data_IF_426535820282
#
_entry.id   IF_426535820282
#
_cell.length_a   1.000
_cell.length_b   1.000
_cell.length_c   1.000
_cell.angle_alpha   90.00
_cell.angle_beta   90.00
_cell.angle_gamma   90.00
#
_symmetry.space_group_name_H-M   'P 1'
#
loop_
_entity.id
_entity.type
_entity.pdbx_description
1 polymer ?
#
# COMPACT_ATOMS: atom_id res chain seq x y z
N UNK A 1 -0.58 12.93 -43.44
CA UNK A 1 -0.94 12.10 -43.07
C UNK A 1 -0.55 10.68 -42.68
N UNK A 2 0.00 10.23 -42.46
CA UNK A 2 1.00 9.28 -41.83
C UNK A 2 1.68 9.84 -40.48
N UNK A 3 1.43 11.05 -40.16
CA UNK A 3 1.51 11.94 -38.64
C UNK A 3 1.09 11.36 -37.62
N UNK A 4 -0.56 10.88 -38.76
CA UNK A 4 -1.74 10.43 -37.64
C UNK A 4 -1.25 9.37 -37.06
N UNK A 5 -0.34 8.36 -37.52
CA UNK A 5 -0.23 7.03 -37.06
C UNK A 5 0.42 7.19 -36.12
N UNK A 6 1.50 8.02 -35.07
CA UNK A 6 1.81 8.30 -34.06
C UNK A 6 1.22 9.04 -33.36
N UNK A 7 -0.11 9.09 -33.44
CA UNK A 7 -0.38 10.15 -32.51
C UNK A 7 -1.03 8.99 -31.42
N UNK A 8 -1.46 8.08 -31.87
CA UNK A 8 -1.82 6.74 -30.56
C UNK A 8 -0.58 6.53 -29.37
N UNK A 9 0.29 7.40 -30.25
CA UNK A 9 1.87 7.29 -28.91
C UNK A 9 2.14 8.41 -28.45
N UNK A 10 1.79 9.66 -28.59
CA UNK A 10 1.44 10.84 -27.68
C UNK A 10 1.61 10.73 -26.37
N UNK A 11 1.92 11.28 -25.40
CA UNK A 11 2.03 10.83 -24.02
C UNK A 11 0.23 11.81 -23.93
N UNK A 12 0.13 13.23 -24.55
CA UNK A 12 -1.11 13.63 -24.54
C UNK A 12 -2.15 12.72 -24.47
N UNK A 13 -1.96 11.83 -24.84
CA UNK A 13 -3.36 11.04 -25.81
C UNK A 13 -3.01 10.01 -24.99
N UNK A 14 -2.23 9.71 -23.90
CA UNK A 14 -2.46 8.66 -23.06
C UNK A 14 -3.88 8.67 -22.16
N UNK A 15 -4.49 8.10 -21.42
CA UNK A 15 -5.33 7.85 -20.33
C UNK A 15 -4.74 7.29 -18.99
N UNK A 16 -3.63 6.48 -19.07
CA UNK A 16 -2.80 6.21 -17.97
C UNK A 16 -1.92 7.37 -17.29
N UNK A 17 -1.52 8.01 -18.15
CA UNK A 17 -0.46 9.04 -17.57
C UNK A 17 -0.44 9.96 -16.76
N UNK A 18 -1.74 10.95 -17.19
CA UNK A 18 -2.33 11.68 -15.55
C UNK A 18 -2.73 10.78 -14.77
N UNK A 19 -3.08 9.59 -14.73
CA UNK A 19 -3.50 8.73 -13.79
C UNK A 19 -2.14 8.11 -12.73
N UNK A 20 -1.15 8.38 -13.33
CA UNK A 20 -0.13 7.86 -12.90
C UNK A 20 0.87 9.14 -12.23
N UNK A 21 0.27 10.16 -12.95
CA UNK A 21 1.38 11.38 -12.70
C UNK A 21 0.41 11.77 -11.21
N UNK A 22 -0.93 11.86 -10.88
CA UNK A 22 -1.91 12.20 -10.04
C UNK A 22 -1.12 11.23 -8.44
N UNK A 23 -1.20 9.71 -9.05
CA UNK A 23 -1.08 8.97 -8.24
C UNK A 23 0.45 9.18 -7.29
N UNK A 24 1.48 9.93 -8.24
CA UNK A 24 2.71 10.15 -7.80
C UNK A 24 2.35 11.34 -6.87
N UNK A 25 1.96 12.25 -7.18
CA UNK A 25 1.97 13.61 -6.40
C UNK A 25 1.43 13.04 -5.39
N UNK A 26 -0.02 12.48 -5.17
CA UNK A 26 -0.52 12.42 -3.80
C UNK A 26 0.58 11.48 -3.08
N UNK A 27 1.29 10.53 -3.72
CA UNK A 27 2.06 9.98 -2.56
C UNK A 27 3.21 11.06 -2.16
N UNK A 28 3.38 12.03 -3.38
CA UNK A 28 5.05 12.95 -2.37
C UNK A 28 3.98 13.29 -1.30
N UNK A 29 2.85 13.69 -1.38
CA UNK A 29 2.18 14.95 -0.40
C UNK A 29 2.18 13.86 0.64
N UNK A 30 1.88 12.74 1.49
CA UNK A 30 2.50 11.59 2.51
C UNK A 30 3.69 11.29 2.88
N UNK A 31 4.71 11.48 2.24
CA UNK A 31 6.26 11.08 2.51
C UNK A 31 6.87 11.81 3.43
N UNK A 32 6.68 12.59 3.31
CA UNK A 32 7.07 13.75 5.18
C UNK A 32 6.34 13.20 6.20
N UNK A 33 5.33 12.61 6.19
CA UNK A 33 4.52 11.95 7.07
C UNK A 33 4.77 10.72 6.98
N UNK A 34 4.79 9.89 6.36
CA UNK A 34 5.35 8.56 6.07
C UNK A 34 6.69 8.34 6.50
N UNK A 35 7.25 9.46 6.90
CA UNK A 35 8.95 9.83 7.62
C UNK A 35 9.04 9.64 8.74
N UNK A 36 8.11 9.92 9.14
CA UNK A 36 7.83 10.48 10.37
C UNK A 36 7.29 8.92 11.29
N UNK A 37 7.09 8.04 10.56
CA UNK A 37 6.65 6.58 11.44
C UNK A 37 7.75 5.44 10.40
N UNK A 38 8.36 6.04 9.58
CA UNK A 38 9.37 5.12 9.32
C UNK A 38 8.71 4.27 8.32
N UNK A 39 7.53 4.41 6.96
CA UNK A 39 6.99 3.52 6.14
C UNK A 39 7.31 4.25 4.81
N UNK A 40 7.32 3.27 3.92
CA UNK A 40 6.71 3.56 2.44
C UNK A 40 5.39 3.78 2.29
N UNK A 41 4.90 4.21 1.23
CA UNK A 41 3.72 4.47 1.14
C UNK A 41 2.72 3.18 0.68
N UNK A 42 3.96 1.68 0.08
CA UNK A 42 3.07 0.21 0.28
C UNK A 42 3.10 -0.16 1.30
N UNK A 43 4.11 0.28 2.51
CA UNK A 43 3.85 -0.38 3.38
C UNK A 43 2.90 0.06 4.32
N UNK A 44 2.59 1.62 4.32
CA UNK A 44 1.36 1.95 5.11
C UNK A 44 -0.06 1.50 4.44
N UNK A 45 -0.11 1.06 3.38
CA UNK A 45 -1.21 0.74 2.94
C UNK A 45 -1.71 -0.85 3.16
N UNK A 46 -0.46 -1.84 3.03
CA UNK A 46 -0.33 -2.91 3.74
C UNK A 46 -0.39 -2.87 5.42
N UNK A 47 -0.36 -2.26 6.42
CA UNK A 47 -0.66 -1.88 7.25
C UNK A 47 -2.08 -1.39 7.79
N UNK A 48 -2.74 -0.84 6.96
CA UNK A 48 -3.82 -0.21 6.96
C UNK A 48 -4.69 -1.51 6.91
N UNK A 49 -4.80 -2.56 6.17
CA UNK A 49 -5.02 -3.47 5.71
C UNK A 49 -4.96 -4.45 7.36
N UNK A 50 -4.10 -4.46 7.84
CA UNK A 50 -3.44 -5.12 9.19
C UNK A 50 -4.26 -4.93 10.33
N UNK A 51 -4.71 -3.39 10.24
CA UNK A 51 -5.10 -2.85 11.08
C UNK A 51 -6.83 -3.00 11.44
N UNK A 52 -7.05 -2.84 9.76
CA UNK A 52 -8.84 -3.53 9.84
C UNK A 52 -8.89 -4.64 9.96
N UNK A 53 -8.00 -5.78 9.50
CA UNK A 53 -8.14 -6.98 9.67
C UNK A 53 -7.40 -8.23 10.32
N UNK A 54 -6.66 -7.17 11.04
CA UNK A 54 -5.95 -7.96 12.42
C UNK A 54 -5.03 -9.32 11.51
N UNK A 55 -5.64 -10.05 11.04
CA UNK A 55 -4.58 -11.04 10.20
C UNK A 55 -5.44 -11.68 9.16
N UNK A 56 -4.66 -11.76 8.31
CA UNK A 56 -4.79 -12.04 6.53
C UNK A 56 -3.95 -12.97 5.58
N UNK A 57 -4.22 -13.70 5.04
CA UNK A 57 -3.44 -14.62 4.08
C UNK A 57 -2.85 -14.01 3.15
N UNK A 58 -1.59 -13.89 2.49
CA UNK A 58 -0.67 -12.95 1.77
C UNK A 58 -1.69 -12.93 0.52
N UNK A 59 -2.33 -14.02 -0.08
CA UNK A 59 -2.83 -14.00 -1.29
C UNK A 59 -4.28 -13.10 -1.08
N UNK A 60 -4.95 -12.45 0.10
CA UNK A 60 -6.50 -11.49 0.06
C UNK A 60 -5.32 -11.13 0.41
N UNK A 61 -4.17 -10.41 0.80
CA UNK A 61 -3.60 -8.99 1.05
C UNK A 61 -3.06 -8.54 -0.25
N UNK A 62 -2.90 -9.20 -1.28
CA UNK A 62 -2.22 -9.20 -2.29
C UNK A 62 -3.93 -8.87 -3.67
N UNK A 63 -4.44 -9.16 -3.18
CA UNK A 63 -6.15 -8.81 -3.99
C UNK A 63 -6.57 -7.57 -3.15
N UNK A 64 -6.48 -7.74 -1.97
CA UNK A 64 -6.97 -6.11 -1.95
C UNK A 64 -6.07 -4.85 -2.73
N UNK A 65 -4.89 -5.22 -2.10
CA UNK A 65 -3.97 -4.01 -2.85
C UNK A 65 -3.58 -4.30 -4.54
N UNK A 66 -4.24 -5.04 -5.00
CA UNK A 66 -3.69 -5.33 -6.06
C UNK A 66 -2.29 -5.26 -6.58
N UNK A 67 -1.56 -6.23 -5.37
CA UNK A 67 0.10 -6.14 -6.13
C UNK A 67 0.15 -7.86 -5.82
N UNK A 68 1.06 -8.16 -6.92
CA UNK A 68 1.36 -9.92 -6.41
C UNK A 68 2.17 -10.36 -5.77
N UNK A 69 1.89 -11.58 -5.27
CA UNK A 69 3.00 -11.85 -4.48
C UNK A 69 4.73 -11.76 -4.55
N UNK A 70 5.11 -11.59 -5.74
CA UNK A 70 6.67 -11.37 -6.11
C UNK A 70 6.95 -9.38 -5.57
N UNK A 71 5.86 -8.72 -5.56
CA UNK A 71 6.06 -7.59 -4.91
C UNK A 71 5.86 -7.53 -3.41
N UNK A 72 4.99 -8.12 -3.29
CA UNK A 72 4.40 -8.16 -1.82
C UNK A 72 5.28 -8.76 -0.73
N UNK A 73 6.00 -9.38 -1.36
CA UNK A 73 6.85 -10.91 -0.12
C UNK A 73 7.94 -9.93 0.45
N UNK A 74 9.05 -9.19 -0.70
CA UNK A 74 9.51 -8.26 -0.10
C UNK A 74 9.05 -6.94 0.53
N UNK A 75 8.23 -6.12 0.30
CA UNK A 75 7.42 -5.66 1.24
C UNK A 75 7.06 -6.39 2.67
N UNK A 76 6.53 -7.47 2.39
CA UNK A 76 6.15 -7.97 3.91
C UNK A 76 7.36 -8.26 4.97
N UNK A 77 8.37 -8.98 4.15
CA UNK A 77 9.85 -9.19 4.86
C UNK A 77 10.29 -7.76 6.04
N UNK A 78 10.03 -6.39 4.77
CA UNK A 78 10.63 -5.56 5.48
C UNK A 78 9.54 -4.75 6.78
N UNK A 79 8.37 -5.69 6.63
CA UNK A 79 7.83 -4.58 7.66
C UNK A 79 7.69 -5.77 8.73
N UNK A 80 7.80 -6.72 8.92
CA UNK A 80 8.49 -8.05 10.26
C UNK A 80 9.58 -8.07 10.32
N UNK A 81 10.69 -7.48 9.61
CA UNK A 81 12.22 -7.07 9.81
C UNK A 81 11.54 -5.89 10.99
N UNK A 82 10.51 -5.32 10.92
CA UNK A 82 10.74 -4.01 11.74
C UNK A 82 9.75 -4.30 12.60
N UNK A 83 9.08 -5.36 12.74
CA UNK A 83 8.61 -5.70 14.35
C UNK A 83 7.31 -5.61 14.07
N UNK A 84 6.96 -5.24 12.83
CA UNK A 84 5.23 -4.53 13.00
C UNK A 84 4.33 -5.95 12.52
N UNK A 85 4.94 -7.01 12.00
CA UNK A 85 4.15 -8.15 11.55
C UNK A 85 4.40 -9.53 11.79
N UNK A 86 4.01 -10.56 11.88
CA UNK A 86 4.42 -12.18 11.75
C UNK A 86 3.75 -12.51 10.43
N UNK A 87 4.65 -13.55 9.83
CA UNK A 87 4.20 -14.38 9.02
C UNK A 87 3.94 -15.74 9.12
N UNK A 88 3.18 -16.39 9.34
CA UNK A 88 3.45 -17.94 9.73
C UNK A 88 2.39 -18.84 8.64
N UNK A 89 2.79 -19.90 8.33
CA UNK A 89 2.09 -20.74 7.45
C UNK A 89 0.62 -21.60 8.22
N UNK A 90 -0.34 -21.42 7.28
CA UNK A 90 -1.48 -22.24 7.66
C UNK A 90 -1.41 -23.46 8.02
N UNK A 91 -1.69 -24.05 9.03
CA UNK A 91 -1.96 -25.54 9.72
C UNK A 91 -2.73 -26.60 8.25
N UNK A 92 -3.58 -25.32 7.99
CA UNK A 92 -4.56 -26.30 6.96
C UNK A 92 -4.29 -26.33 5.47
N UNK A 93 -3.45 -25.19 4.96
CA UNK A 93 -2.43 -25.10 4.14
C UNK A 93 -0.95 -24.54 4.18
N UNK A 94 -0.09 -25.22 3.81
CA UNK A 94 0.97 -24.74 3.60
C UNK A 94 1.19 -24.14 2.69
N UNK A 95 0.49 -24.18 1.73
CA UNK A 95 0.49 -22.65 0.75
C UNK A 95 -0.02 -21.77 1.03
N UNK A 96 -0.41 -21.24 2.27
CA UNK A 96 -0.98 -20.15 2.72
C UNK A 96 0.01 -19.42 3.67
N UNK A 97 0.26 -18.46 3.84
CA UNK A 97 0.81 -17.25 4.37
C UNK A 97 0.16 -16.82 5.09
N UNK A 98 -0.22 -16.84 6.42
CA UNK A 98 -0.81 -15.91 7.49
C UNK A 98 0.00 -14.77 8.31
N UNK A 99 -0.60 -13.38 7.59
CA UNK A 99 0.14 -12.43 8.12
C UNK A 99 -0.91 -11.82 9.04
N UNK A 100 -0.09 -11.12 10.05
CA UNK A 100 -0.77 -11.19 11.35
C UNK A 100 0.11 -9.83 11.93
N UNK A 101 -0.92 -8.42 12.34
CA UNK A 101 -0.30 -7.56 13.12
C UNK A 101 0.07 -8.01 14.63
N UNK A 102 1.30 -7.93 14.75
CA UNK A 102 2.03 -7.43 16.21
C UNK A 102 1.31 -6.19 17.11
N UNK A 103 2.17 -6.28 18.48
CA UNK A 103 1.43 -5.44 19.33
C UNK A 103 2.14 -4.09 18.70
N UNK A 104 3.38 -4.30 18.21
CA UNK A 104 4.54 -2.96 17.81
C UNK A 104 3.87 -2.37 16.67
N UNK A 105 3.07 -3.21 15.94
CA UNK A 105 2.01 -2.49 14.84
C UNK A 105 1.15 -2.03 15.03
N UNK A 106 0.34 -2.31 16.23
CA UNK A 106 -0.96 -2.22 16.91
C UNK A 106 -0.81 -0.24 17.14
N UNK A 107 0.47 -0.71 18.24
CA UNK A 107 0.88 0.83 18.85
C UNK A 107 1.18 1.99 17.50
N UNK A 108 2.05 1.46 16.41
CA UNK A 108 1.99 2.44 15.15
C UNK A 108 0.89 2.79 14.72
N UNK A 109 -0.06 2.20 14.87
CA UNK A 109 -1.42 2.75 14.24
C UNK A 109 -2.08 4.14 14.89
N UNK A 110 -1.74 4.04 16.48
CA UNK A 110 -2.12 5.41 16.77
C UNK A 110 -1.26 6.55 16.46
N UNK A 111 0.22 6.07 16.23
CA UNK A 111 1.03 7.00 15.10
C UNK A 111 0.26 7.52 13.88
N UNK A 112 -0.18 6.76 12.86
CA UNK A 112 -0.62 6.73 11.68
C UNK A 112 -1.91 7.67 11.20
N UNK A 113 -2.59 7.60 12.96
CA UNK A 113 -4.19 7.82 12.66
C UNK A 113 -4.50 9.26 12.39
N UNK A 114 -3.47 10.09 12.66
CA UNK A 114 -3.36 11.53 11.89
C UNK A 114 -2.72 11.49 10.52
N UNK A 115 -2.29 10.74 10.03
CA UNK A 115 -2.20 10.65 8.39
C UNK A 115 -3.23 10.87 7.70
N UNK A 116 -3.75 11.70 7.39
CA UNK A 116 -5.47 11.33 6.35
C UNK A 116 -5.54 12.03 4.99
N UNK A 117 -4.06 12.19 4.59
CA UNK A 117 -4.07 13.05 3.36
C UNK A 117 -5.30 12.29 2.26
N UNK A 118 -5.25 11.14 1.93
CA UNK A 118 -6.12 10.60 1.19
C UNK A 118 -7.45 10.25 1.00
N UNK A 119 -7.80 10.83 2.77
CA UNK A 119 -9.11 10.23 3.40
C UNK A 119 -10.35 10.80 2.30
N UNK A 120 -11.05 10.72 1.59
CA UNK A 120 -12.16 11.12 1.06
C UNK A 120 -13.07 11.32 2.27
N UNK A 121 -13.42 12.57 2.53
CA UNK A 121 -14.10 12.58 3.34
C UNK A 121 -14.25 14.64 3.23
N UNK A 122 -15.77 14.97 3.33
CA UNK A 122 -16.12 16.44 3.55
C UNK A 122 -15.20 17.54 4.91
N UNK A 123 -15.53 16.59 5.65
CA UNK A 123 -15.28 17.36 6.76
C UNK A 123 -13.57 17.52 6.95
N UNK A 124 -12.77 17.11 6.39
CA UNK A 124 -11.56 17.01 6.11
C UNK A 124 -10.63 18.62 6.40
N UNK A 125 -11.95 19.53 5.90
CA UNK A 125 -11.44 20.87 4.54
C UNK A 125 -12.34 21.65 5.83
N UNK A 126 -12.41 21.49 6.98
CA UNK A 126 -12.44 22.65 8.09
C UNK A 126 -11.88 23.47 8.47
#
# INVERSE_FOLDING_TARGET
>A
MDNNRYDALKIENQLCFPLYACSREIIKRYTPFLDAIDLTYTQYIAMMILWEKKSVTVKEMGRCLYLDSGTLTPLLKKLEAKGFLTRVRSTQDERNLIVTVTEAGEQLRERAVSIQIGRASCRERV
#
